data_IF_186836246712
#
_entry.id   IF_186836246712
#
_cell.length_a   1.000
_cell.length_b   1.000
_cell.length_c   1.000
_cell.angle_alpha   90.00
_cell.angle_beta   90.00
_cell.angle_gamma   90.00
#
_symmetry.space_group_name_H-M   'P 1'
#
loop_
_entity.id
_entity.type
_entity.pdbx_description
1 polymer ?
#
# COMPACT_ATOMS: atom_id res chain seq x y z
N UNK A 1 8.21 -9.47 18.25
CA UNK A 1 6.65 -9.10 18.22
C UNK A 1 6.96 -7.66 18.92
N UNK A 2 6.60 -6.34 18.55
CA UNK A 2 6.18 -5.09 19.19
C UNK A 2 5.94 -4.64 20.62
N UNK A 3 6.45 -4.43 21.63
CA UNK A 3 6.15 -4.32 22.79
C UNK A 3 4.53 -3.78 23.00
N UNK A 4 3.82 -2.89 21.99
CA UNK A 4 2.54 -2.18 22.23
C UNK A 4 1.60 -2.94 21.41
N UNK A 5 1.85 -4.10 20.79
CA UNK A 5 0.70 -4.90 20.14
C UNK A 5 0.30 -4.23 18.29
N UNK A 6 1.26 -3.24 18.22
CA UNK A 6 1.13 -2.52 16.86
C UNK A 6 2.40 -3.17 16.02
N UNK A 7 1.80 -3.56 14.56
CA UNK A 7 2.68 -4.04 13.39
C UNK A 7 2.21 -3.02 12.44
N UNK A 8 3.65 -2.06 11.56
CA UNK A 8 3.59 -1.99 11.18
C UNK A 8 4.43 -2.26 10.10
N UNK A 9 3.35 -1.78 8.43
CA UNK A 9 3.66 -2.11 7.47
C UNK A 9 3.91 -1.40 6.52
N UNK A 10 5.06 -1.61 5.66
CA UNK A 10 5.55 -0.03 4.92
C UNK A 10 4.97 -0.72 3.40
N UNK A 11 4.56 0.10 2.67
CA UNK A 11 4.00 -0.41 1.02
C UNK A 11 4.48 0.80 0.12
N UNK A 12 4.99 0.49 -0.91
CA UNK A 12 5.35 0.91 -1.86
C UNK A 12 5.76 0.23 -3.08
N UNK A 13 5.73 1.08 -4.49
CA UNK A 13 6.05 0.52 -5.77
C UNK A 13 7.64 0.92 -6.05
N UNK A 14 8.55 0.19 -7.00
CA UNK A 14 9.54 0.95 -8.00
C UNK A 14 9.25 1.62 -8.59
N UNK A 15 9.85 3.15 -8.74
CA UNK A 15 9.58 4.15 -9.81
C UNK A 15 10.17 3.29 -11.11
N UNK A 16 9.58 3.34 -12.40
CA UNK A 16 10.40 3.33 -13.62
C UNK A 16 10.05 4.66 -14.63
N UNK A 17 10.66 4.46 -15.80
CA UNK A 17 10.67 5.91 -16.47
C UNK A 17 9.83 6.58 -16.48
N UNK A 18 8.62 5.79 -17.04
CA UNK A 18 7.00 6.26 -17.66
C UNK A 18 5.88 6.36 -16.61
N UNK A 19 6.37 5.80 -15.09
CA UNK A 19 5.64 5.62 -14.09
C UNK A 19 4.98 6.87 -13.95
N UNK A 20 3.52 6.72 -13.33
CA UNK A 20 2.37 7.91 -13.19
C UNK A 20 2.47 7.71 -11.21
N UNK A 21 2.67 9.18 -11.37
CA UNK A 21 2.68 9.43 -9.65
C UNK A 21 1.54 8.94 -9.03
N UNK A 22 -0.22 9.15 -9.33
CA UNK A 22 -1.46 9.08 -8.93
C UNK A 22 -1.41 7.46 -9.14
N UNK A 23 -1.05 6.69 -9.86
CA UNK A 23 -1.11 5.54 -10.41
C UNK A 23 -0.37 4.38 -9.10
N UNK A 24 0.74 4.83 -9.01
CA UNK A 24 1.30 4.53 -8.42
C UNK A 24 1.19 4.46 -7.25
N UNK A 25 0.64 5.96 -6.74
CA UNK A 25 0.40 5.87 -5.45
C UNK A 25 -1.19 5.29 -4.69
N UNK A 26 -1.89 5.26 -6.08
CA UNK A 26 -3.26 3.71 -6.18
C UNK A 26 -2.99 2.54 -5.97
N UNK A 27 -1.57 2.17 -6.30
CA UNK A 27 -1.13 0.57 -6.34
C UNK A 27 -0.77 1.13 -4.71
N UNK A 28 0.28 1.73 -3.98
CA UNK A 28 0.47 1.54 -2.73
C UNK A 28 -1.16 1.76 -1.67
N UNK A 29 -1.97 2.46 -1.96
CA UNK A 29 -3.11 2.28 -1.25
C UNK A 29 -3.46 1.17 -1.41
N UNK A 30 -3.77 0.58 -2.33
CA UNK A 30 -3.96 -0.96 -2.70
C UNK A 30 -3.34 -2.30 -1.89
N UNK A 31 -2.37 -1.84 -2.14
CA UNK A 31 -1.33 -3.08 -0.89
C UNK A 31 -1.26 -2.48 0.67
N UNK A 32 -1.87 -1.10 0.72
CA UNK A 32 -1.63 -0.82 2.12
C UNK A 32 -3.42 -1.53 2.61
N UNK A 33 -4.50 -1.77 2.07
CA UNK A 33 -5.60 -2.07 2.34
C UNK A 33 -5.86 -3.41 2.70
N UNK A 34 -4.81 -4.01 1.39
CA UNK A 34 -4.47 -5.41 1.47
C UNK A 34 -3.99 -6.06 2.73
N UNK A 35 -2.89 -5.69 3.08
CA UNK A 35 -2.01 -5.67 4.82
C UNK A 35 -2.69 -5.02 5.94
N UNK A 36 -3.84 -4.09 5.77
CA UNK A 36 -4.76 -4.09 6.95
C UNK A 36 -5.71 -4.89 7.10
N UNK A 37 -6.41 -5.64 5.89
CA UNK A 37 -7.18 -6.29 5.67
C UNK A 37 -8.54 -5.57 5.33
N UNK A 38 -8.89 -4.00 4.68
CA UNK A 38 -9.42 -3.45 4.82
C UNK A 38 -9.94 -4.08 3.36
N UNK A 39 -11.18 -4.25 2.86
CA UNK A 39 -11.87 -4.63 1.08
C UNK A 39 -11.20 -3.50 0.26
N UNK A 40 -10.68 -4.54 -0.49
CA UNK A 40 -10.65 -3.15 -1.95
C UNK A 40 -11.81 -2.95 -2.63
N UNK A 41 -11.78 -1.98 -3.07
CA UNK A 41 -12.77 -1.06 -3.82
C UNK A 41 -12.71 -1.40 -5.31
N UNK A 42 -13.66 -1.88 -5.81
CA UNK A 42 -13.81 -2.33 -7.17
C UNK A 42 -14.28 -1.66 -8.00
N UNK A 43 -14.13 -0.27 -9.04
CA UNK A 43 -15.11 0.51 -9.85
C UNK A 43 -15.63 -0.65 -11.03
#
# INVERSE_FOLDING_TARGET
LFASGEAIYNVGGGIVFDSVAEEEYQECLLKARFATGTPPVSS
#
